data_IF_577798611060
#
_entry.id   IF_577798611060
#
_cell.length_a   1.000
_cell.length_b   1.000
_cell.length_c   1.000
_cell.angle_alpha   90.00
_cell.angle_beta   90.00
_cell.angle_gamma   90.00
#
_symmetry.space_group_name_H-M   'P 1'
#
loop_
_entity.id
_entity.type
_entity.pdbx_description
1 polymer ?
#
# COMPACT_ATOMS: atom_id res chain seq x y z
N UNK A 1 1.73 -35.51 -21.37
CA UNK A 1 0.96 -34.92 -22.74
C UNK A 1 0.23 -33.88 -21.35
N UNK A 2 -0.56 -34.11 -20.51
CA UNK A 2 -1.82 -33.18 -19.81
C UNK A 2 -0.63 -32.60 -19.09
N UNK A 3 0.40 -32.79 -18.63
CA UNK A 3 1.39 -32.19 -17.65
C UNK A 3 1.97 -30.78 -18.59
N UNK A 4 2.11 -31.09 -19.93
CA UNK A 4 3.09 -30.18 -20.63
C UNK A 4 1.93 -28.70 -21.29
N UNK A 5 0.99 -29.12 -21.24
CA UNK A 5 -0.17 -28.20 -21.46
C UNK A 5 -0.61 -27.47 -20.61
N UNK A 6 -0.61 -27.72 -19.32
CA UNK A 6 -0.47 -27.28 -17.63
C UNK A 6 0.48 -26.46 -17.70
N UNK A 7 1.64 -26.48 -18.22
CA UNK A 7 2.85 -25.84 -17.93
C UNK A 7 2.67 -24.58 -19.04
N UNK A 8 2.06 -24.65 -19.92
CA UNK A 8 1.79 -23.65 -21.49
C UNK A 8 1.27 -23.03 -20.98
N UNK A 9 0.27 -22.99 -20.01
CA UNK A 9 -0.79 -22.17 -19.75
C UNK A 9 -0.60 -21.35 -18.40
N UNK A 10 0.19 -22.00 -17.45
CA UNK A 10 1.10 -21.32 -16.09
C UNK A 10 1.83 -20.12 -17.13
N UNK A 11 2.64 -20.05 -17.73
CA UNK A 11 3.60 -19.25 -18.62
C UNK A 11 2.61 -18.80 -19.27
N UNK A 12 1.69 -18.57 -19.92
CA UNK A 12 1.05 -17.80 -20.31
C UNK A 12 0.34 -16.59 -19.77
N UNK A 13 0.03 -17.10 -18.07
CA UNK A 13 -1.07 -16.28 -17.18
C UNK A 13 0.21 -15.74 -16.95
N UNK A 14 1.48 -15.92 -16.48
CA UNK A 14 2.55 -14.73 -16.12
C UNK A 14 3.34 -14.32 -17.00
N UNK A 15 2.53 -14.27 -18.12
CA UNK A 15 2.88 -13.42 -19.11
C UNK A 15 2.20 -12.66 -19.10
N UNK A 16 0.97 -13.01 -18.67
CA UNK A 16 -0.63 -11.88 -19.17
C UNK A 16 -0.54 -10.81 -17.22
N UNK A 17 -0.23 -11.25 -16.25
CA UNK A 17 0.32 -10.42 -15.28
C UNK A 17 1.28 -9.74 -15.21
N UNK A 18 2.07 -10.07 -15.79
CA UNK A 18 3.41 -8.84 -15.95
C UNK A 18 2.94 -7.66 -16.88
N UNK A 19 2.29 -8.34 -17.77
CA UNK A 19 1.65 -6.94 -18.73
C UNK A 19 0.64 -6.09 -18.27
N UNK A 20 -0.15 -6.26 -17.35
CA UNK A 20 -1.14 -5.88 -16.55
C UNK A 20 -0.44 -5.39 -15.47
N UNK A 21 0.30 -5.63 -14.86
CA UNK A 21 1.52 -5.15 -13.54
C UNK A 21 1.99 -3.53 -14.50
N UNK A 22 2.74 -3.90 -15.54
CA UNK A 22 3.31 -2.94 -15.91
C UNK A 22 2.56 -1.31 -16.53
N UNK A 23 1.16 -1.90 -16.95
CA UNK A 23 0.46 -0.97 -17.44
C UNK A 23 -0.60 -0.36 -16.71
N UNK A 24 -0.76 -0.74 -15.06
CA UNK A 24 -0.86 -0.35 -13.92
C UNK A 24 -0.23 1.14 -13.31
N UNK A 25 0.88 0.89 -13.65
CA UNK A 25 1.81 2.17 -13.28
C UNK A 25 1.77 3.42 -13.78
N UNK A 26 0.81 3.66 -14.93
CA UNK A 26 0.45 4.59 -15.73
C UNK A 26 -0.69 5.04 -15.25
N UNK A 27 -1.81 4.57 -14.75
CA UNK A 27 -3.50 4.70 -14.79
C UNK A 27 -3.20 4.36 -13.05
N UNK A 28 -3.12 3.36 -12.33
CA UNK A 28 -4.06 3.20 -10.93
C UNK A 28 -2.62 3.83 -9.70
N UNK A 29 -3.90 4.53 -8.91
CA UNK A 29 -3.51 5.46 -7.73
C UNK A 29 -3.34 4.03 -6.62
N UNK A 30 -2.92 4.32 -5.25
CA UNK A 30 -2.41 3.28 -5.13
C UNK A 30 -3.61 3.56 -3.53
N UNK A 31 -3.87 2.71 -2.45
CA UNK A 31 -4.54 3.17 -2.22
C UNK A 31 -4.28 3.26 -0.47
N UNK A 32 -4.52 3.59 0.41
CA UNK A 32 -3.86 3.62 2.01
C UNK A 32 -3.32 2.68 2.70
N UNK A 33 -4.09 1.28 1.99
CA UNK A 33 -3.84 -0.14 2.56
C UNK A 33 -2.88 -0.70 1.40
N UNK A 34 -2.33 -0.13 0.69
CA UNK A 34 -0.71 -0.22 -0.28
C UNK A 34 0.10 0.58 0.30
N UNK A 35 -0.07 1.57 0.34
CA UNK A 35 1.17 2.33 0.93
C UNK A 35 1.54 2.31 2.42
N UNK A 36 0.63 1.58 3.43
CA UNK A 36 0.41 1.23 4.35
C UNK A 36 1.46 -0.49 4.72
N UNK A 37 0.95 -0.86 3.82
CA UNK A 37 1.49 -2.37 3.36
C UNK A 37 3.23 -2.25 2.52
N UNK A 38 3.46 -1.69 2.14
CA UNK A 38 4.53 -1.13 1.79
C UNK A 38 5.74 -0.35 2.53
N UNK A 39 5.00 0.31 3.47
CA UNK A 39 6.18 0.53 4.68
C UNK A 39 6.23 -0.05 5.60
N UNK A 40 5.28 -1.15 5.73
CA UNK A 40 5.61 -2.09 6.34
C UNK A 40 6.73 -3.15 6.11
N UNK A 41 6.49 -3.64 4.54
CA UNK A 41 6.87 -4.83 4.06
C UNK A 41 8.57 -4.46 3.95
N UNK A 42 8.78 -3.00 3.88
CA UNK A 42 10.12 -2.51 3.32
C UNK A 42 10.75 -2.02 4.66
N UNK A 43 10.16 -1.52 5.34
CA UNK A 43 10.68 -0.69 6.65
C UNK A 43 10.89 0.52 6.39
N UNK A 44 11.07 1.13 5.37
CA UNK A 44 11.05 2.33 4.72
C UNK A 44 9.83 3.24 4.73
N UNK A 45 9.76 4.10 5.99
CA UNK A 45 8.67 5.31 6.07
C UNK A 45 8.74 6.72 4.89
N UNK A 46 7.65 7.07 4.59
CA UNK A 46 7.94 7.69 3.04
C UNK A 46 6.83 7.63 2.81
N UNK A 47 6.05 8.78 2.25
CA UNK A 47 5.29 8.63 1.56
C UNK A 47 5.25 8.04 -0.14
N UNK A 48 4.47 7.51 -0.70
CA UNK A 48 4.23 7.08 -1.77
C UNK A 48 4.26 7.47 -3.10
N UNK A 49 3.55 8.67 -3.30
CA UNK A 49 2.79 9.39 -4.29
C UNK A 49 1.31 8.85 -4.58
N UNK A 50 0.68 9.63 -5.56
CA UNK A 50 -0.32 8.86 -6.13
C UNK A 50 -1.20 9.29 -5.62
N UNK A 51 -0.95 9.72 -3.99
CA UNK A 51 -2.65 9.30 -3.17
C UNK A 51 -3.79 10.68 -3.71
N UNK A 52 -3.11 11.77 -4.46
CA UNK A 52 -4.35 12.64 -5.28
C UNK A 52 -4.64 13.58 -4.15
N UNK A 53 -4.79 13.76 -3.00
CA UNK A 53 -5.12 14.37 -1.78
C UNK A 53 -3.99 14.35 -0.89
N UNK A 54 -4.32 15.01 0.44
CA UNK A 54 -3.92 15.22 1.98
C UNK A 54 -3.45 13.89 2.14
N UNK A 55 -2.14 13.59 2.47
CA UNK A 55 -1.91 12.46 3.32
C UNK A 55 -0.93 12.77 4.22
N UNK A 56 -1.40 11.81 5.39
CA UNK A 56 -0.01 11.94 6.27
C UNK A 56 -0.14 10.29 6.84
N UNK A 57 1.33 10.57 7.03
CA UNK A 57 2.22 8.80 7.31
C UNK A 57 2.73 8.94 8.98
N UNK A 58 2.47 7.53 9.45
CA UNK A 58 2.93 7.87 11.05
C UNK A 58 3.17 6.14 11.07
N UNK A 59 4.08 6.30 12.16
CA UNK A 59 4.21 4.93 12.70
C UNK A 59 4.56 4.28 14.20
N UNK A 60 4.25 4.00 15.28
CA UNK A 60 3.90 3.58 16.66
C UNK A 60 4.12 1.65 16.93
N UNK A 61 4.25 1.89 17.85
CA UNK A 61 4.47 0.60 18.80
C UNK A 61 2.85 -0.10 18.59
N UNK A 62 1.95 0.43 18.47
CA UNK A 62 0.43 0.16 18.68
C UNK A 62 0.18 0.38 16.95
N UNK A 63 -0.89 -0.05 16.55
CA UNK A 63 -2.02 0.65 15.36
C UNK A 63 -2.30 2.00 15.99
N UNK A 64 -3.13 2.32 16.54
CA UNK A 64 -3.56 3.35 17.30
C UNK A 64 -2.39 4.46 17.46
N UNK A 65 -1.15 4.36 18.06
CA UNK A 65 0.01 4.99 18.08
C UNK A 65 0.72 5.47 16.97
N UNK A 66 0.41 4.72 15.94
CA UNK A 66 0.67 5.01 14.61
C UNK A 66 -0.26 5.98 13.82
N UNK A 67 -1.59 5.89 13.84
CA UNK A 67 -2.68 6.65 13.56
C UNK A 67 -2.33 8.11 13.85
N UNK A 68 -2.36 7.88 15.40
CA UNK A 68 -2.03 9.37 15.91
C UNK A 68 -0.77 9.64 15.82
N UNK A 69 0.12 9.19 14.86
CA UNK A 69 1.37 10.08 14.86
C UNK A 69 1.41 10.53 13.40
N UNK A 70 0.52 10.33 12.97
CA UNK A 70 0.19 10.76 10.97
C UNK A 70 0.45 12.09 11.05
N UNK A 71 0.82 12.76 10.15
CA UNK A 71 1.15 14.29 10.02
C UNK A 71 -0.71 14.78 9.73
N UNK A 72 -1.69 16.02 10.16
CA UNK A 72 -2.69 16.55 10.33
C UNK A 72 -3.42 15.67 11.32
N UNK A 73 -3.29 14.82 11.96
CA UNK A 73 -4.21 13.91 12.93
C UNK A 73 -5.11 14.56 13.35
N UNK A 74 -6.18 14.55 14.02
CA UNK A 74 -7.76 15.68 14.38
C UNK A 74 -7.79 16.89 13.51
N UNK A 75 -6.78 17.25 12.49
CA UNK A 75 -6.86 18.37 11.41
C UNK A 75 -8.20 18.70 10.48
N UNK A 76 -8.40 17.49 9.76
CA UNK A 76 -8.93 17.48 8.74
C UNK A 76 -9.97 16.13 8.97
N UNK A 77 -11.10 15.65 7.91
CA UNK A 77 -11.26 14.51 8.08
C UNK A 77 -10.81 13.68 7.28
N UNK A 78 -11.24 12.26 7.71
CA UNK A 78 -10.61 11.29 7.32
C UNK A 78 -11.35 10.41 6.10
N UNK A 79 -10.74 10.72 5.02
CA UNK A 79 -10.98 9.34 4.25
C UNK A 79 -11.02 8.42 3.78
N UNK A 80 -9.69 8.23 4.41
CA UNK A 80 -9.45 6.49 3.69
C UNK A 80 -8.59 6.51 5.37
N UNK A 81 -8.40 5.40 5.65
CA UNK A 81 -7.04 4.86 6.72
C UNK A 81 -6.63 3.56 6.24
N UNK A 82 -5.34 3.39 6.85
CA UNK A 82 -5.23 1.91 6.71
C UNK A 82 -4.03 1.75 7.80
N UNK A 83 -3.76 0.59 8.70
CA UNK A 83 -2.51 0.17 9.59
C UNK A 83 -1.54 -0.95 9.17
N UNK A 84 -0.41 -1.14 9.03
CA UNK A 84 0.07 -2.60 8.56
C UNK A 84 1.38 -2.64 9.69
N UNK A 85 1.67 -3.92 9.89
CA UNK A 85 2.38 -4.28 10.77
C UNK A 85 3.97 -4.88 10.42
N UNK A 86 4.78 -4.29 10.52
CA UNK A 86 6.49 -4.62 10.12
C UNK A 86 7.08 -5.64 10.58
N UNK A 87 7.67 -6.75 9.86
CA UNK A 87 8.69 -7.38 10.27
C UNK A 87 9.60 -7.28 11.72
N UNK A 88 9.48 -5.40 11.45
CA UNK A 88 10.52 -5.09 13.38
C UNK A 88 9.67 -4.59 13.88
N UNK A 89 7.77 -5.50 14.14
CA UNK A 89 7.22 -4.79 14.44
C UNK A 89 6.59 -3.87 14.85
N UNK A 90 6.70 -2.86 14.35
CA UNK A 90 6.35 -1.40 14.42
C UNK A 90 5.06 -1.02 13.33
N UNK A 91 3.63 -0.49 13.48
CA UNK A 91 2.76 -0.41 12.95
C UNK A 91 3.22 0.66 12.08
N UNK A 92 2.81 0.80 10.89
CA UNK A 92 2.80 1.48 9.85
C UNK A 92 1.61 2.17 9.34
N UNK A 93 1.10 3.36 9.35
CA UNK A 93 -0.16 3.90 9.12
C UNK A 93 -0.35 5.03 8.19
N UNK A 94 -0.90 5.21 7.38
CA UNK A 94 -1.76 6.14 6.34
C UNK A 94 -3.12 6.42 6.48
N UNK A 95 -3.18 7.90 6.62
CA UNK A 95 -4.60 8.57 6.61
C UNK A 95 -4.31 9.27 5.32
N UNK A 96 -5.68 9.12 4.71
CA UNK A 96 -5.89 10.33 3.32
C UNK A 96 -7.04 11.13 3.79
N UNK A 97 -6.94 12.32 3.79
CA UNK A 97 -7.93 13.50 4.23
C UNK A 97 -9.06 13.43 3.32
N UNK A 98 -10.11 13.78 3.44
CA UNK A 98 -11.07 14.63 3.00
C UNK A 98 -10.62 16.40 2.29
N UNK A 99 -10.97 16.65 1.70
CA UNK A 99 -10.50 17.85 0.82
C UNK A 99 -11.85 18.94 1.78
#
# INVERSE_FOLDING_TARGET
MIRILILLAVLVVATEARADRYYSRTVVRTTAADDAADMARTGRFGHRGGAGCREGIGYGATPDEALRNCCYYGRYAIREKAVARGANGRWYAVIRYAN
#
